data_IF_701211487443
#
_entry.id   IF_701211487443
#
_cell.length_a   1.000
_cell.length_b   1.000
_cell.length_c   1.000
_cell.angle_alpha   90.00
_cell.angle_beta   90.00
_cell.angle_gamma   90.00
#
_symmetry.space_group_name_H-M   'P 1'
#
loop_
_entity.id
_entity.type
_entity.pdbx_description
1 polymer ?
#
# COMPACT_ATOMS: atom_id res chain seq x y z
N UNK A 1 -17.89 -28.36 6.13
CA UNK A 1 -17.24 -28.19 7.78
C UNK A 1 -16.92 -29.32 8.42
N UNK A 2 -16.07 -30.41 8.65
CA UNK A 2 -16.44 -31.37 9.34
C UNK A 2 -15.29 -30.64 10.73
N UNK A 3 -15.98 -30.99 12.53
CA UNK A 3 -15.59 -30.92 13.64
C UNK A 3 -14.72 -31.90 14.26
N UNK A 4 -14.08 -31.33 14.59
CA UNK A 4 -12.67 -32.08 15.56
C UNK A 4 -12.32 -31.29 16.96
N UNK A 5 -13.67 -31.18 17.86
CA UNK A 5 -13.10 -30.82 19.16
C UNK A 5 -12.73 -29.38 19.27
N UNK A 6 -11.57 -28.92 19.42
CA UNK A 6 -11.36 -27.16 19.09
C UNK A 6 -10.56 -26.81 17.64
N UNK A 7 -10.93 -27.95 16.90
CA UNK A 7 -11.03 -27.69 15.28
C UNK A 7 -11.74 -28.01 14.32
N UNK A 8 -11.41 -27.72 13.20
CA UNK A 8 -12.30 -27.49 12.03
C UNK A 8 -11.87 -28.10 10.41
N UNK A 9 -11.83 -28.49 10.21
CA UNK A 9 -11.67 -28.86 8.56
C UNK A 9 -12.67 -28.23 8.04
N UNK A 10 -11.84 -27.16 7.16
CA UNK A 10 -12.78 -26.94 6.49
C UNK A 10 -12.21 -27.00 4.75
N UNK A 11 -13.49 -27.09 3.49
CA UNK A 11 -13.17 -27.72 2.51
C UNK A 11 -13.51 -26.01 1.77
N UNK A 12 -12.55 -26.06 1.06
CA UNK A 12 -13.07 -24.82 0.02
C UNK A 12 -13.07 -25.66 -1.61
N UNK A 13 -13.89 -24.77 -2.31
CA UNK A 13 -14.44 -25.26 -3.97
C UNK A 13 -14.13 -24.22 -4.46
N UNK A 14 -13.15 -24.61 -5.69
CA UNK A 14 -13.19 -23.74 -6.88
C UNK A 14 -14.55 -24.16 -7.88
N UNK A 15 -14.76 -23.98 -8.43
CA UNK A 15 -15.94 -24.10 -9.96
C UNK A 15 -15.98 -23.61 -10.67
N UNK A 16 -15.29 -24.47 -12.20
CA UNK A 16 -15.48 -23.56 -13.45
C UNK A 16 -15.76 -24.23 -14.37
N UNK A 17 -16.42 -23.58 -15.76
CA UNK A 17 -17.02 -24.49 -16.47
C UNK A 17 -15.78 -23.63 -17.77
N UNK A 18 -15.07 -24.45 -18.10
CA UNK A 18 -14.13 -24.12 -19.02
C UNK A 18 -13.94 -25.15 -19.51
N UNK A 19 -12.42 -25.32 -20.16
CA UNK A 19 -12.36 -26.52 -21.40
C UNK A 19 -12.11 -27.36 -20.33
N UNK A 20 -12.07 -27.82 -19.04
CA UNK A 20 -11.66 -29.00 -18.31
C UNK A 20 -10.72 -29.41 -18.97
N UNK A 21 -10.25 -31.01 -18.50
CA UNK A 21 -8.50 -31.59 -18.51
C UNK A 21 -9.33 -32.91 -18.46
N UNK A 22 -8.12 -33.45 -19.76
CA UNK A 22 -8.53 -34.76 -20.20
C UNK A 22 -7.85 -35.87 -18.82
N UNK A 23 -8.00 -37.44 -19.18
CA UNK A 23 -8.03 -38.25 -18.11
C UNK A 23 -6.17 -38.19 -17.65
N UNK A 24 -5.41 -38.19 -18.68
CA UNK A 24 -4.23 -38.19 -18.65
C UNK A 24 -3.34 -36.96 -17.66
N UNK A 25 -3.91 -36.06 -17.98
CA UNK A 25 -3.31 -34.65 -17.74
C UNK A 25 -3.71 -34.35 -16.41
N UNK A 26 -4.90 -35.11 -15.20
CA UNK A 26 -5.59 -34.72 -14.22
C UNK A 26 -4.25 -35.36 -13.41
N UNK A 27 -3.62 -36.45 -13.53
CA UNK A 27 -2.97 -37.22 -12.22
C UNK A 27 -1.41 -36.59 -12.59
N UNK A 28 -0.86 -35.54 -13.31
CA UNK A 28 0.04 -34.76 -13.86
C UNK A 28 0.01 -33.29 -13.26
N UNK A 29 -1.50 -32.94 -13.15
CA UNK A 29 -1.47 -31.11 -13.09
C UNK A 29 -0.83 -30.49 -11.71
N UNK A 30 -0.44 -30.88 -10.83
CA UNK A 30 -0.13 -30.88 -9.41
C UNK A 30 1.42 -31.01 -9.35
N UNK A 31 2.22 -31.86 -9.96
CA UNK A 31 3.51 -31.72 -10.28
C UNK A 31 3.97 -30.34 -11.39
N UNK A 32 5.37 -29.96 -10.68
CA UNK A 32 6.14 -28.81 -11.20
C UNK A 32 6.34 -28.96 -12.66
N UNK A 33 6.02 -27.95 -13.69
CA UNK A 33 6.52 -27.53 -14.99
C UNK A 33 5.41 -28.54 -16.12
N UNK A 34 4.38 -29.36 -14.75
CA UNK A 34 3.43 -29.81 -15.78
C UNK A 34 1.96 -29.11 -16.20
N UNK A 35 2.20 -28.70 -17.49
CA UNK A 35 1.20 -28.21 -18.26
C UNK A 35 0.04 -28.93 -19.16
N UNK A 36 -1.31 -28.23 -18.96
CA UNK A 36 -2.12 -29.31 -19.59
C UNK A 36 -2.26 -29.25 -21.10
N UNK A 37 -1.36 -28.89 -22.25
CA UNK A 37 -1.52 -28.42 -23.38
C UNK A 37 0.24 -28.30 -23.50
N UNK A 38 1.13 -29.04 -24.40
CA UNK A 38 2.34 -29.30 -25.05
C UNK A 38 1.93 -28.15 -26.24
N UNK A 39 1.07 -28.22 -26.51
CA UNK A 39 1.71 -26.62 -27.58
C UNK A 39 1.93 -25.41 -27.40
N UNK A 40 2.80 -24.85 -28.30
CA UNK A 40 3.42 -23.55 -28.12
C UNK A 40 2.41 -22.72 -28.87
N UNK A 41 0.83 -23.00 -28.82
CA UNK A 41 -0.04 -21.83 -29.30
C UNK A 41 -0.21 -20.98 -27.87
N UNK A 42 -0.14 -20.18 -27.51
CA UNK A 42 -0.42 -19.16 -26.19
C UNK A 42 -2.01 -18.97 -25.97
N UNK A 43 -2.84 -19.98 -25.63
CA UNK A 43 -4.22 -19.60 -25.74
C UNK A 43 -4.65 -20.35 -24.07
N UNK A 44 -3.46 -21.00 -23.63
CA UNK A 44 -3.88 -21.51 -22.00
C UNK A 44 -2.38 -21.10 -21.36
N UNK A 45 -1.28 -20.49 -21.61
CA UNK A 45 -0.12 -19.97 -20.71
C UNK A 45 -0.06 -20.09 -19.52
N UNK A 46 0.80 -20.76 -18.66
CA UNK A 46 1.44 -20.51 -17.40
C UNK A 46 2.77 -21.45 -16.91
N UNK A 47 3.27 -20.98 -16.44
CA UNK A 47 4.99 -21.38 -15.65
C UNK A 47 4.46 -23.01 -15.60
N UNK A 48 3.40 -23.65 -15.14
CA UNK A 48 2.98 -24.85 -14.67
C UNK A 48 3.21 -25.20 -13.18
N UNK A 49 3.56 -24.11 -12.13
CA UNK A 49 3.76 -23.74 -10.66
C UNK A 49 3.10 -23.56 -9.84
N UNK A 50 1.77 -23.11 -10.34
CA UNK A 50 1.11 -22.34 -9.48
C UNK A 50 0.25 -23.54 -8.79
N UNK A 51 -0.20 -24.58 -9.36
CA UNK A 51 -1.00 -25.94 -8.75
C UNK A 51 0.19 -26.79 -7.62
N UNK A 52 1.38 -26.62 -8.27
CA UNK A 52 2.51 -27.24 -6.89
C UNK A 52 2.82 -26.23 -5.92
N UNK A 53 2.46 -24.88 -6.22
CA UNK A 53 3.01 -23.88 -5.02
C UNK A 53 1.69 -24.23 -4.13
N UNK A 54 0.29 -24.12 -5.22
CA UNK A 54 -0.91 -24.48 -3.75
C UNK A 54 -0.89 -25.89 -3.24
N UNK A 55 -0.34 -27.04 -3.81
CA UNK A 55 -0.34 -28.01 -2.99
C UNK A 55 0.49 -28.13 -2.05
N UNK A 56 1.91 -27.31 -2.24
CA UNK A 56 2.55 -27.00 -1.10
C UNK A 56 2.35 -26.41 0.20
N UNK A 57 1.54 -25.25 -0.02
CA UNK A 57 0.68 -24.33 1.14
C UNK A 57 -0.57 -25.27 1.71
N UNK A 58 -0.92 -26.15 1.08
CA UNK A 58 -1.96 -27.19 1.63
C UNK A 58 -1.46 -28.18 2.41
N UNK A 59 -0.50 -28.44 1.89
CA UNK A 59 0.22 -29.65 2.61
C UNK A 59 1.02 -28.76 3.76
N UNK A 60 1.26 -27.91 4.16
CA UNK A 60 2.22 -27.20 5.50
C UNK A 60 1.45 -27.37 6.40
N UNK A 61 0.04 -26.61 5.85
CA UNK A 61 -1.20 -26.30 6.64
C UNK A 61 -1.81 -27.41 6.92
N UNK A 62 -1.54 -28.49 6.70
CA UNK A 62 -1.83 -29.85 7.35
C UNK A 62 -3.19 -30.53 6.45
N UNK A 63 -3.21 -29.91 5.17
CA UNK A 63 -3.94 -30.13 4.38
C UNK A 63 -4.15 -30.97 3.09
N UNK A 64 -5.44 -31.33 2.46
CA UNK A 64 -5.21 -31.75 1.45
C UNK A 64 -5.54 -31.22 0.20
N UNK A 65 -5.37 -31.23 -0.96
CA UNK A 65 -5.85 -30.74 -2.25
C UNK A 65 -6.34 -31.75 -3.34
N UNK A 66 -7.41 -31.51 -4.06
CA UNK A 66 -7.21 -32.15 -5.46
C UNK A 66 -8.09 -31.67 -6.38
N UNK A 67 -8.74 -32.60 -7.45
CA UNK A 67 -9.46 -31.87 -8.83
C UNK A 67 -10.17 -32.97 -9.22
N UNK A 68 -11.17 -32.40 -9.31
CA UNK A 68 -12.34 -33.34 -10.60
C UNK A 68 -12.44 -32.00 -11.83
N UNK A 69 -12.43 -32.77 -12.83
CA UNK A 69 -12.43 -32.21 -14.12
C UNK A 69 -13.26 -33.20 -15.58
N UNK A 70 -13.66 -32.75 -16.49
CA UNK A 70 -14.04 -33.35 -17.38
C UNK A 70 -14.29 -32.31 -18.68
N UNK A 71 -13.38 -32.78 -19.71
CA UNK A 71 -13.50 -32.23 -20.81
C UNK A 71 -14.35 -31.31 -21.69
N UNK A 72 -14.10 -30.19 -21.84
CA UNK A 72 -15.56 -29.55 -22.47
C UNK A 72 -16.50 -28.80 -21.38
N UNK A 73 -16.22 -29.51 -19.83
CA UNK A 73 -17.50 -29.29 -19.01
C UNK A 73 -16.56 -28.73 -17.80
N UNK A 74 -15.56 -28.05 -17.92
CA UNK A 74 -15.22 -27.70 -16.45
C UNK A 74 -14.80 -28.47 -15.66
N UNK A 75 -14.20 -27.56 -14.63
CA UNK A 75 -13.27 -28.46 -13.74
C UNK A 75 -13.50 -27.83 -12.39
N UNK A 76 -13.38 -28.75 -11.09
CA UNK A 76 -13.31 -28.23 -9.62
C UNK A 76 -12.76 -28.83 -8.76
N UNK A 77 -11.76 -27.82 -8.74
CA UNK A 77 -10.18 -27.99 -7.63
C UNK A 77 -10.99 -27.40 -6.21
N UNK A 78 -10.13 -28.27 -5.29
CA UNK A 78 -10.85 -28.19 -3.70
C UNK A 78 -9.60 -28.57 -3.22
N UNK A 79 -9.57 -28.00 -2.17
CA UNK A 79 -8.96 -28.15 -0.79
C UNK A 79 -9.50 -28.38 0.52
N UNK A 80 -9.24 -28.75 1.72
CA UNK A 80 -8.82 -29.20 3.01
C UNK A 80 -7.68 -28.25 3.81
N UNK A 81 -8.75 -27.26 5.09
CA UNK A 81 -7.42 -26.59 5.84
C UNK A 81 -7.77 -27.20 7.59
N UNK A 82 -7.81 -27.34 8.13
CA UNK A 82 -7.45 -27.57 9.54
C UNK A 82 -7.03 -26.07 10.03
N UNK A 83 -8.15 -25.81 10.68
CA UNK A 83 -8.48 -24.69 11.55
C UNK A 83 -8.49 -24.88 12.90
N UNK A 84 -8.05 -23.70 13.98
CA UNK A 84 -8.17 -23.64 14.99
C UNK A 84 -9.44 -22.83 15.46
N UNK A 85 -10.41 -23.39 16.20
CA UNK A 85 -11.65 -22.46 16.88
C UNK A 85 -10.84 -21.56 17.48
N UNK A 86 -11.34 -20.23 17.37
CA UNK A 86 -11.28 -19.49 18.65
C UNK A 86 -12.70 -19.00 18.66
N UNK A 87 -13.13 -18.90 20.70
CA UNK A 87 -14.47 -18.33 21.26
C UNK A 87 -14.14 -17.13 20.01
N UNK A 88 -14.10 -16.48 19.72
CA UNK A 88 -14.49 -14.79 19.12
C UNK A 88 -15.64 -14.36 19.86
N UNK A 89 -16.32 -14.05 20.96
CA UNK A 89 -16.88 -13.25 21.25
C UNK A 89 -17.35 -12.17 19.93
N UNK A 90 -18.61 -12.22 19.59
CA UNK A 90 -19.05 -11.20 18.05
C UNK A 90 -18.28 -10.02 18.13
N UNK A 91 -17.33 -9.81 17.35
CA UNK A 91 -17.19 -8.74 16.99
C UNK A 91 -17.57 -7.70 17.54
N UNK A 92 -17.83 -6.27 18.09
CA UNK A 92 -18.74 -5.51 18.27
C UNK A 92 -18.83 -4.82 17.06
N UNK A 93 -19.69 -4.50 16.90
CA UNK A 93 -20.42 -4.04 15.47
C UNK A 93 -19.46 -2.11 15.44
N UNK A 94 -19.25 -1.85 14.34
CA UNK A 94 -17.79 -1.26 15.16
C UNK A 94 -19.04 -0.06 14.88
N UNK A 95 -18.07 0.28 16.77
CA UNK A 95 -18.75 1.41 17.69
C UNK A 95 -18.63 2.66 16.75
N UNK A 96 -19.45 3.16 15.83
CA UNK A 96 -19.08 5.05 15.60
C UNK A 96 -19.07 5.66 16.80
N UNK A 97 -17.62 5.60 16.91
CA UNK A 97 -17.08 6.89 17.39
C UNK A 97 -17.53 7.79 17.54
N UNK A 98 -18.24 8.83 18.07
CA UNK A 98 -18.79 9.99 17.34
C UNK A 98 -17.84 11.10 16.91
N UNK A 99 -17.61 11.01 16.18
CA UNK A 99 -16.89 12.38 15.12
C UNK A 99 -16.93 13.67 16.08
N UNK A 100 -15.92 14.07 17.01
CA UNK A 100 -15.57 14.92 17.16
C UNK A 100 -15.46 16.30 15.65
N UNK A 101 -16.23 16.70 15.48
CA UNK A 101 -16.75 18.18 14.28
C UNK A 101 -15.21 18.86 14.35
N UNK A 102 -14.51 18.51 13.70
CA UNK A 102 -13.46 19.55 13.53
C UNK A 102 -13.66 20.29 12.43
N UNK A 103 -14.71 20.20 11.49
CA UNK A 103 -15.07 20.74 10.25
C UNK A 103 -15.35 22.43 10.53
N UNK A 104 -15.26 22.94 12.32
CA UNK A 104 -15.26 24.26 12.67
C UNK A 104 -14.19 24.80 13.19
N UNK A 105 -12.54 24.05 12.86
CA UNK A 105 -11.20 24.97 13.79
C UNK A 105 -11.00 24.98 12.05
N UNK A 106 -9.97 26.38 12.24
CA UNK A 106 -9.36 27.40 11.19
C UNK A 106 -7.77 26.62 11.17
N UNK A 107 -7.70 25.21 11.00
CA UNK A 107 -6.00 24.39 11.02
C UNK A 107 -5.55 24.42 9.86
N UNK A 108 -4.57 24.94 9.75
CA UNK A 108 -3.55 25.50 8.64
C UNK A 108 -2.09 24.29 9.12
N UNK A 109 -2.05 23.53 7.74
CA UNK A 109 -1.31 22.65 7.98
C UNK A 109 0.16 22.59 7.10
N UNK A 110 0.88 22.39 7.09
CA UNK A 110 2.23 22.13 6.40
C UNK A 110 2.02 21.03 6.16
N UNK A 111 2.44 20.88 4.88
CA UNK A 111 2.78 19.38 3.75
C UNK A 111 4.14 18.97 3.25
N UNK A 112 5.04 18.40 3.62
CA UNK A 112 6.29 18.66 3.04
C UNK A 112 6.35 17.23 2.30
N UNK A 113 6.13 16.83 1.20
CA UNK A 113 6.06 15.70 -0.01
C UNK A 113 6.65 15.81 -1.07
N UNK A 114 7.57 15.33 -1.49
CA UNK A 114 8.06 15.22 -2.96
C UNK A 114 7.19 14.85 -4.18
N UNK A 115 6.27 14.24 -3.75
CA UNK A 115 5.67 13.26 -4.74
C UNK A 115 4.57 13.76 -5.12
N UNK A 116 3.77 14.75 -6.18
CA UNK A 116 2.70 15.35 -6.63
C UNK A 116 1.51 14.72 -6.38
N UNK A 117 1.43 13.10 -6.73
CA UNK A 117 0.75 12.10 -6.28
C UNK A 117 -0.08 11.87 -5.02
N UNK A 118 1.08 12.24 -3.80
CA UNK A 118 1.09 11.73 -2.64
C UNK A 118 0.39 13.52 -2.26
N UNK A 119 0.74 14.45 -2.20
CA UNK A 119 0.55 15.83 -2.31
C UNK A 119 -1.05 16.08 -2.45
N UNK A 120 -1.53 15.69 -3.62
CA UNK A 120 -2.69 15.65 -3.90
C UNK A 120 -3.61 14.87 -3.07
N UNK A 121 -3.23 13.56 -2.47
CA UNK A 121 -4.36 12.62 -2.02
C UNK A 121 -4.31 12.98 -0.38
N UNK A 122 -3.29 13.84 0.02
CA UNK A 122 -3.15 14.01 1.35
C UNK A 122 -4.01 15.50 1.83
N UNK A 123 -3.65 16.75 0.49
CA UNK A 123 -4.48 17.65 0.40
C UNK A 123 -6.05 17.56 0.68
N UNK A 124 -6.20 16.26 -0.27
CA UNK A 124 -7.79 15.94 -0.60
C UNK A 124 -8.49 15.19 0.72
N UNK A 125 -7.52 14.59 1.56
CA UNK A 125 -7.81 14.29 2.68
C UNK A 125 -7.63 15.41 3.87
N UNK A 126 -7.08 15.86 3.65
CA UNK A 126 -7.08 17.51 4.49
C UNK A 126 -8.23 18.41 4.46
N UNK A 127 -8.60 18.51 3.09
CA UNK A 127 -10.11 19.13 2.60
C UNK A 127 -11.52 18.39 3.17
N UNK A 128 -11.02 17.26 2.92
CA UNK A 128 -12.19 16.50 3.22
C UNK A 128 -12.70 16.51 5.13
N UNK A 129 -12.14 16.96 5.71
CA UNK A 129 -12.12 17.28 7.40
C UNK A 129 -12.13 18.94 7.50
N UNK A 130 -12.24 19.56 6.11
CA UNK A 130 -11.93 21.09 6.65
C UNK A 130 -10.68 21.69 6.96
N UNK A 131 -9.82 20.92 6.91
CA UNK A 131 -8.08 21.94 7.20
C UNK A 131 -8.01 22.19 5.74
N UNK A 132 -6.56 24.04 6.12
CA UNK A 132 -6.22 24.48 5.28
C UNK A 132 -5.10 23.63 5.31
N UNK A 133 -4.07 23.93 3.58
CA UNK A 133 -3.21 23.31 3.93
C UNK A 133 -2.22 23.64 2.88
N UNK A 134 -0.72 24.02 3.62
CA UNK A 134 -0.05 24.49 2.56
C UNK A 134 1.21 23.50 1.94
N UNK A 135 1.02 23.02 1.03
CA UNK A 135 2.11 22.34 0.31
C UNK A 135 3.97 22.83 -0.11
N UNK A 136 4.71 22.07 0.40
CA UNK A 136 6.13 22.38 -0.12
C UNK A 136 6.69 20.64 -0.69
N UNK A 137 7.27 20.90 -1.95
CA UNK A 137 8.19 19.75 -2.60
C UNK A 137 9.01 19.25 -1.95
N UNK A 138 9.92 19.94 -0.52
CA UNK A 138 11.39 19.62 -0.26
C UNK A 138 11.74 20.48 0.96
N UNK A 139 12.07 19.49 1.75
CA UNK A 139 12.38 20.14 3.36
C UNK A 139 13.39 21.08 3.68
N UNK A 140 14.09 21.92 2.33
CA UNK A 140 14.25 23.42 2.44
C UNK A 140 13.75 24.23 2.78
N UNK A 141 12.66 24.08 2.14
CA UNK A 141 11.48 24.95 2.26
C UNK A 141 10.52 25.49 2.68
N UNK A 142 10.79 24.59 4.15
CA UNK A 142 9.77 23.98 5.55
C UNK A 142 9.82 25.69 5.78
N UNK A 143 11.21 26.01 6.31
CA UNK A 143 11.74 27.52 7.15
C UNK A 143 11.38 28.24 6.06
N UNK A 144 10.79 28.58 4.95
CA UNK A 144 10.48 29.65 3.98
C UNK A 144 9.17 29.63 4.42
N UNK A 145 8.26 28.63 4.44
CA UNK A 145 6.60 29.21 4.86
C UNK A 145 6.46 28.97 6.71
N UNK A 146 6.90 28.58 7.29
CA UNK A 146 7.43 28.90 8.57
C UNK A 146 7.78 30.29 8.95
N UNK A 147 7.93 31.26 8.20
CA UNK A 147 8.31 32.20 8.49
C UNK A 147 7.52 33.58 7.81
N UNK A 148 6.58 33.16 7.17
CA UNK A 148 5.43 33.53 6.18
C UNK A 148 4.22 33.32 7.03
N UNK A 149 3.79 32.38 7.44
CA UNK A 149 2.61 32.11 8.52
C UNK A 149 2.82 31.39 9.37
N UNK A 150 2.11 31.14 10.27
CA UNK A 150 1.91 30.24 11.77
C UNK A 150 0.94 29.03 10.91
N UNK A 151 1.59 28.01 11.51
CA UNK A 151 0.58 26.43 11.25
C UNK A 151 1.01 25.69 12.39
N UNK A 152 -0.43 25.00 12.39
CA UNK A 152 -0.77 24.42 13.92
C UNK A 152 -0.25 22.74 14.00
N UNK A 153 0.51 22.21 12.80
CA UNK A 153 0.83 20.72 12.54
C UNK A 153 1.72 20.96 11.02
N UNK A 154 2.64 20.31 11.40
CA UNK A 154 3.39 19.93 10.14
C UNK A 154 3.34 18.01 9.91
N UNK A 155 2.54 18.09 8.50
CA UNK A 155 3.36 16.61 8.19
C UNK A 155 4.56 16.28 7.03
N UNK A 156 5.27 15.58 7.45
CA UNK A 156 6.92 15.74 7.17
C UNK A 156 6.62 14.46 6.14
N UNK A 157 7.34 14.16 5.23
CA UNK A 157 7.73 12.95 4.28
C UNK A 157 9.33 12.87 5.14
N UNK A 158 9.32 11.82 5.44
CA UNK A 158 10.76 11.36 5.86
C UNK A 158 11.57 11.28 4.83
N UNK A 159 11.29 10.99 2.80
CA UNK A 159 12.26 11.05 1.95
C UNK A 159 11.88 12.16 0.87
N UNK A 160 12.88 13.03 1.19
CA UNK A 160 12.45 13.82 0.09
C UNK A 160 13.71 14.08 -0.41
N UNK A 161 14.11 14.60 -1.70
CA UNK A 161 15.27 15.03 -2.60
C UNK A 161 15.66 16.25 -1.78
N UNK A 162 16.91 16.74 -2.17
CA UNK A 162 17.64 17.46 -1.43
C UNK A 162 18.01 17.37 0.07
N UNK A 163 17.02 17.91 0.82
CA UNK A 163 16.48 17.97 1.97
C UNK A 163 15.62 16.69 2.66
N UNK A 164 15.85 16.42 3.69
CA UNK A 164 15.08 15.23 4.17
C UNK A 164 14.10 15.58 5.10
N UNK A 165 13.26 14.59 5.79
CA UNK A 165 12.24 14.96 6.44
C UNK A 165 12.97 15.41 7.93
N UNK A 166 14.36 14.27 8.04
CA UNK A 166 14.86 14.22 9.54
C UNK A 166 15.49 15.38 9.73
N UNK A 167 16.73 16.13 8.60
CA UNK A 167 17.61 17.24 8.65
C UNK A 167 16.66 18.34 8.09
N UNK A 168 15.04 18.28 7.76
CA UNK A 168 14.43 19.37 8.05
C UNK A 168 13.90 19.57 9.22
N UNK A 169 13.21 18.19 9.63
CA UNK A 169 13.48 18.87 11.57
C UNK A 169 13.89 19.37 12.35
N UNK A 170 15.36 18.79 12.27
CA UNK A 170 16.28 19.29 12.98
C UNK A 170 17.05 20.91 12.53
N UNK A 171 16.43 21.10 11.54
CA UNK A 171 16.47 22.91 11.21
C UNK A 171 15.41 23.72 11.80
N UNK A 172 13.93 23.05 11.81
CA UNK A 172 13.29 23.25 12.29
C UNK A 172 13.45 23.86 13.79
N UNK A 173 13.90 22.88 14.44
CA UNK A 173 13.75 22.38 15.99
C UNK A 173 15.11 23.50 16.68
N UNK A 174 16.07 23.51 15.61
CA UNK A 174 16.83 25.05 15.53
C UNK A 174 16.35 25.92 15.71
N UNK A 175 15.60 25.81 14.40
CA UNK A 175 14.92 27.68 14.12
C UNK A 175 14.00 28.20 15.13
N UNK A 176 13.12 27.19 15.66
CA UNK A 176 12.59 26.96 16.84
C UNK A 176 13.10 27.67 18.55
N UNK A 177 14.14 27.41 18.50
CA UNK A 177 15.43 27.54 19.28
C UNK A 177 15.69 29.23 19.53
N UNK A 178 16.33 29.12 18.41
CA UNK A 178 17.20 30.72 18.00
C UNK A 178 16.25 31.87 18.07
N UNK A 179 14.82 31.49 17.65
CA UNK A 179 13.91 32.60 17.22
C UNK A 179 12.89 32.40 18.45
N UNK A 180 12.86 31.29 19.60
CA UNK A 180 12.19 31.26 20.98
C UNK A 180 10.48 30.85 20.43
N UNK A 181 10.60 30.40 19.88
CA UNK A 181 9.11 29.74 18.74
C UNK A 181 9.01 28.26 19.98
N UNK A 182 7.56 28.81 20.19
CA UNK A 182 6.55 27.28 20.59
C UNK A 182 6.78 25.96 19.33
N UNK A 183 7.82 24.79 20.12
CA UNK A 183 7.42 23.63 19.25
C UNK A 183 6.55 23.43 18.59
N UNK A 184 6.52 23.58 17.31
CA UNK A 184 5.57 22.66 16.71
C UNK A 184 4.90 21.44 16.40
N UNK A 185 4.06 20.97 16.44
CA UNK A 185 4.16 19.59 16.16
C UNK A 185 4.48 18.97 14.48
N UNK A 186 5.08 18.02 14.80
CA UNK A 186 5.42 17.33 13.26
C UNK A 186 5.46 15.87 13.21
N UNK A 187 4.80 15.64 12.69
CA UNK A 187 4.52 13.91 11.97
C UNK A 187 4.70 13.73 10.79
N UNK A 188 5.71 12.66 11.54
CA UNK A 188 6.31 11.90 10.03
C UNK A 188 5.47 10.97 9.12
N UNK A 189 5.82 11.40 7.77
CA UNK A 189 4.68 10.53 7.24
C UNK A 189 6.15 9.35 5.98
N UNK A 190 5.59 8.37 6.68
CA UNK A 190 6.59 7.68 6.56
C UNK A 190 5.68 6.01 5.50
N UNK A 191 6.58 5.44 4.87
CA UNK A 191 6.36 3.96 4.08
C UNK A 191 6.68 2.92 4.86
N UNK A 192 7.26 2.99 5.87
CA UNK A 192 7.58 1.88 6.85
C UNK A 192 7.59 1.93 8.33
N UNK A 193 6.77 1.34 9.00
CA UNK A 193 6.40 1.69 10.21
C UNK A 193 7.20 0.48 11.59
N UNK A 194 8.35 0.11 10.63
CA UNK A 194 8.98 -1.11 11.72
C UNK A 194 9.96 0.03 12.79
N UNK A 195 9.90 -0.93 13.69
CA UNK A 195 10.39 -0.53 15.35
C UNK A 195 11.87 0.79 14.77
N UNK A 196 12.57 0.53 13.98
CA UNK A 196 13.63 1.15 13.89
C UNK A 196 13.65 2.61 13.38
N UNK A 197 12.72 2.75 12.86
CA UNK A 197 12.28 3.97 11.71
C UNK A 197 11.55 4.90 12.59
N UNK A 198 10.81 4.37 13.74
CA UNK A 198 10.18 4.71 14.52
C UNK A 198 11.19 6.02 15.63
N UNK A 199 11.43 4.94 16.14
CA UNK A 199 12.77 5.44 17.13
C UNK A 199 14.20 7.12 16.24
N UNK A 200 14.26 6.50 14.83
CA UNK A 200 14.87 7.78 14.08
C UNK A 200 14.09 8.68 14.26
N UNK A 201 12.64 8.98 13.92
CA UNK A 201 11.66 9.80 14.24
C UNK A 201 11.72 10.95 15.03
N UNK A 202 11.69 10.11 16.34
CA UNK A 202 11.46 10.34 17.97
C UNK A 202 12.99 11.35 18.36
N UNK A 203 14.15 10.65 17.43
CA UNK A 203 15.54 10.53 17.88
C UNK A 203 15.93 12.42 17.29
N UNK A 204 15.15 12.87 15.93
CA UNK A 204 15.24 14.15 15.79
C UNK A 204 14.01 15.08 16.11
N UNK A 205 13.40 14.73 16.82
CA UNK A 205 12.27 15.03 17.55
C UNK A 205 10.89 15.69 16.69
N UNK A 206 10.35 14.60 15.89
CA UNK A 206 9.17 14.57 15.01
C UNK A 206 8.07 14.08 16.71
N UNK A 207 7.20 14.25 16.62
CA UNK A 207 6.34 13.91 17.64
C UNK A 207 5.70 12.80 17.54
N UNK A 208 5.08 12.33 16.37
CA UNK A 208 4.58 11.59 16.10
C UNK A 208 4.88 10.41 14.27
N UNK A 209 4.13 9.52 13.82
CA UNK A 209 4.16 9.11 12.90
C UNK A 209 3.18 9.03 12.35
N UNK A 210 2.79 8.52 10.74
CA UNK A 210 1.47 7.76 9.91
C UNK A 210 2.42 7.47 9.01
N UNK A 211 1.74 6.07 8.54
CA UNK A 211 2.01 5.24 7.47
C UNK A 211 1.53 5.96 6.38
N UNK A 212 2.56 5.86 4.96
CA UNK A 212 2.03 5.82 3.72
C UNK A 212 1.38 4.38 3.21
N UNK A 213 0.71 4.64 2.44
CA UNK A 213 -0.91 5.17 2.40
C UNK A 213 -1.53 5.47 3.71
N UNK A 214 -1.60 6.80 4.12
CA UNK A 214 -2.45 6.83 5.61
C UNK A 214 -4.12 6.64 5.00
N UNK A 215 -4.83 6.04 5.73
CA UNK A 215 -6.60 6.17 5.84
C UNK A 215 -6.77 7.52 6.07
N UNK A 216 -8.06 7.64 6.02
CA UNK A 216 -8.73 9.03 6.53
C UNK A 216 -9.01 8.77 8.09
N UNK A 217 -9.08 7.81 8.75
CA UNK A 217 -9.23 7.31 10.01
C UNK A 217 -7.87 7.74 10.72
N UNK A 218 -6.46 7.36 10.22
CA UNK A 218 -5.49 7.29 10.75
C UNK A 218 -4.99 8.70 11.00
N UNK A 219 -4.69 9.52 9.57
CA UNK A 219 -4.94 10.80 9.53
C UNK A 219 -5.75 11.59 11.00
N UNK A 220 -7.15 11.79 10.48
CA UNK A 220 -8.13 11.66 11.92
C UNK A 220 -7.88 11.77 13.15
N UNK A 221 -7.47 10.55 13.88
CA UNK A 221 -6.69 9.67 15.04
C UNK A 221 -5.56 10.78 15.38
N UNK A 222 -3.97 11.20 14.05
CA UNK A 222 -3.01 11.39 14.55
C UNK A 222 -3.35 13.46 14.50
N UNK A 223 -4.41 13.66 14.35
CA UNK A 223 -4.85 15.48 13.98
C UNK A 223 -5.77 15.54 15.08
N UNK A 224 -6.92 14.72 15.84
CA UNK A 224 -7.12 14.94 16.93
C UNK A 224 -6.52 14.74 18.17
N UNK A 225 -5.39 13.68 18.09
CA UNK A 225 -4.27 13.78 19.11
C UNK A 225 -3.49 14.78 19.08
N UNK A 226 -2.63 15.71 18.34
CA UNK A 226 -1.60 16.79 17.83
C UNK A 226 -2.82 17.84 18.04
N UNK A 227 -3.68 18.11 17.23
CA UNK A 227 -4.61 19.25 17.47
C UNK A 227 -5.24 19.85 19.12
N UNK A 228 -5.06 21.22 19.53
CA UNK A 228 -5.26 20.99 20.54
C UNK A 228 -7.03 20.64 21.00
N UNK A 229 -7.28 20.00 21.98
CA UNK A 229 -8.61 19.26 22.45
C UNK A 229 -9.17 20.23 22.79
N UNK A 230 -10.46 20.96 22.66
CA UNK A 230 -11.40 21.14 23.71
C UNK A 230 -11.73 20.06 24.04
N UNK A 231 -10.85 19.76 25.40
CA UNK A 231 -11.14 18.99 26.50
C UNK A 231 -10.06 17.19 26.15
N UNK A 232 -9.68 17.15 27.47
CA UNK A 232 -8.75 15.76 27.85
C UNK A 232 -9.76 14.86 27.83
N UNK A 233 -9.30 12.90 27.21
CA UNK A 233 -8.68 12.25 28.33
C UNK A 233 -7.91 11.10 27.32
N UNK A 234 -6.50 10.22 28.43
CA UNK A 234 -5.79 9.86 28.41
C UNK A 234 -5.84 8.77 27.68
N UNK A 235 -4.44 8.19 27.12
CA UNK A 235 -4.01 6.71 26.36
C UNK A 235 -5.09 5.67 26.64
N UNK A 236 -4.66 4.57 25.74
CA UNK A 236 -4.43 3.04 25.42
C UNK A 236 -3.91 2.98 24.09
N UNK A 237 -2.44 2.22 24.03
CA UNK A 237 -2.27 1.32 23.28
C UNK A 237 -2.56 -0.05 23.21
N UNK A 238 -2.85 -0.14 22.14
CA UNK A 238 -3.00 -1.41 21.25
C UNK A 238 -2.07 -1.72 19.88
N UNK A 239 -1.76 -2.71 19.41
CA UNK A 239 -1.22 -2.83 18.41
C UNK A 239 -1.70 -3.64 17.30
N UNK A 240 -1.34 -3.38 15.87
CA UNK A 240 -1.98 -4.00 14.74
C UNK A 240 -1.11 -4.91 14.11
N UNK A 241 -1.93 -6.53 14.11
CA UNK A 241 -1.39 -7.50 13.86
C UNK A 241 -1.53 -7.14 11.92
N UNK A 242 -0.38 -7.14 11.34
CA UNK A 242 -0.70 -7.76 9.65
C UNK A 242 -1.11 -8.38 9.16
N UNK A 243 -2.73 -8.47 8.46
CA UNK A 243 -3.23 -9.66 7.73
C UNK A 243 -2.90 -9.30 6.23
N UNK A 244 -2.88 -10.94 5.41
CA UNK A 244 -2.32 -11.09 4.63
C UNK A 244 -3.62 -11.38 3.11
N UNK A 245 -3.79 -10.26 2.54
CA UNK A 245 -4.83 -10.45 1.66
C UNK A 245 -4.50 -11.14 0.13
N UNK A 246 -4.64 -11.95 -0.16
CA UNK A 246 -5.13 -12.39 -1.45
C UNK A 246 -5.06 -12.08 -2.66
N UNK A 247 -4.49 -12.49 -3.74
CA UNK A 247 -4.25 -12.15 -5.48
C UNK A 247 -5.05 -10.81 -6.00
N UNK A 248 -4.97 -9.98 -5.57
CA UNK A 248 -5.86 -8.59 -5.64
C UNK A 248 -4.70 -7.89 -6.65
N UNK A 249 -5.25 -6.92 -7.45
CA UNK A 249 -4.26 -6.99 -8.75
C UNK A 249 -4.58 -4.90 -8.49
N UNK A 250 -5.76 -4.82 -8.10
CA UNK A 250 -6.16 -3.12 -7.85
C UNK A 250 -7.49 -3.23 -6.63
N UNK A 251 -7.26 -2.87 -5.78
CA UNK A 251 -8.14 -2.40 -4.46
C UNK A 251 -9.20 -1.29 -5.21
N UNK A 252 -10.23 -2.12 -5.37
CA UNK A 252 -11.55 -1.03 -6.20
C UNK A 252 -12.12 -0.05 -5.42
N UNK A 253 -11.73 -0.54 -3.67
CA UNK A 253 -12.46 0.89 -2.86
C UNK A 253 -12.10 1.72 -2.97
N UNK A 254 -10.43 1.77 -2.76
CA UNK A 254 -9.34 3.29 -2.83
C UNK A 254 -10.69 4.01 -4.11
N UNK A 255 -11.02 3.37 -5.00
CA UNK A 255 -11.18 4.54 -6.49
C UNK A 255 -12.68 4.83 -6.07
N UNK A 256 -13.18 3.64 -5.74
CA UNK A 256 -14.84 4.12 -5.48
C UNK A 256 -14.99 5.32 -4.45
N UNK A 257 -13.97 5.25 -3.00
CA UNK A 257 -14.18 6.07 -2.55
C UNK A 257 -13.89 7.56 -2.95
N UNK A 258 -13.36 7.16 -3.54
CA UNK A 258 -12.66 8.61 -4.26
C UNK A 258 -13.61 9.18 -5.93
N UNK A 259 -14.37 8.63 -5.86
CA UNK A 259 -15.45 8.30 -7.07
C UNK A 259 -17.26 8.51 -6.58
N UNK A 260 -17.89 8.45 -4.86
CA UNK A 260 -18.69 8.24 -4.66
C UNK A 260 -19.06 10.28 -3.99
N UNK A 261 -18.42 10.97 -4.25
CA UNK A 261 -18.00 12.21 -4.12
C UNK A 261 -18.91 13.08 -5.04
N UNK A 262 -19.93 13.11 -5.43
CA UNK A 262 -21.11 13.75 -6.54
C UNK A 262 -20.84 15.48 -6.57
N UNK A 263 -19.97 16.14 -7.39
CA UNK A 263 -19.66 17.14 -7.69
C UNK A 263 -18.87 17.38 -8.58
N UNK A 264 -19.40 18.18 -9.97
CA UNK A 264 -18.85 18.22 -11.47
C UNK A 264 -17.64 18.87 -11.31
N UNK A 265 -17.05 19.16 -10.55
CA UNK A 265 -15.73 19.58 -10.19
C UNK A 265 -14.21 18.88 -10.24
N UNK A 266 -14.80 17.45 -9.47
CA UNK A 266 -14.38 16.52 -9.26
C UNK A 266 -13.82 15.42 -9.71
N UNK A 267 -14.45 15.06 -10.76
CA UNK A 267 -14.47 14.42 -11.56
C UNK A 267 -13.01 14.17 -12.73
N UNK A 268 -12.97 15.63 -12.74
CA UNK A 268 -11.75 15.81 -13.28
C UNK A 268 -10.19 15.88 -12.64
N UNK A 269 -10.49 15.44 -11.42
CA UNK A 269 -9.13 15.10 -10.31
C UNK A 269 -8.55 13.79 -10.00
N UNK A 270 -9.70 12.70 -10.34
CA UNK A 270 -9.69 11.14 -10.60
C UNK A 270 -9.32 10.72 -11.95
N UNK A 271 -9.20 11.61 -12.95
CA UNK A 271 -9.16 11.61 -13.76
C UNK A 271 -7.69 12.09 -13.87
N UNK A 272 -7.14 12.97 -13.74
CA UNK A 272 -5.82 13.70 -13.38
C UNK A 272 -4.73 12.80 -12.61
N UNK A 273 -5.31 12.36 -11.41
CA UNK A 273 -4.58 11.57 -10.60
C UNK A 273 -4.00 10.26 -11.57
N UNK A 274 -5.11 9.48 -11.98
CA UNK A 274 -5.14 8.31 -12.91
C UNK A 274 -3.95 8.67 -13.81
N UNK A 275 -4.28 9.91 -14.99
CA UNK A 275 -2.93 9.93 -16.26
C UNK A 275 -2.16 10.57 -15.74
N UNK A 276 -1.52 10.66 -14.43
CA UNK A 276 -0.24 11.23 -13.52
C UNK A 276 -0.20 10.17 -13.58
N UNK A 277 -0.48 9.06 -12.85
CA UNK A 277 -0.19 7.68 -12.51
C UNK A 277 0.33 7.01 -13.72
N UNK A 278 -0.45 7.04 -14.69
CA UNK A 278 -0.19 6.34 -16.23
C UNK A 278 0.92 6.51 -16.84
N UNK A 279 1.26 7.95 -17.05
CA UNK A 279 2.73 8.79 -17.22
C UNK A 279 3.42 8.48 -16.47
N UNK A 280 3.79 8.60 -15.34
CA UNK A 280 4.70 8.55 -14.52
C UNK A 280 5.77 7.17 -13.97
N UNK A 281 4.49 6.12 -13.86
CA UNK A 281 5.34 4.54 -13.57
C UNK A 281 6.12 4.07 -14.67
N UNK A 282 5.41 4.02 -15.90
CA UNK A 282 6.34 3.29 -17.07
C UNK A 282 7.88 4.23 -17.02
N UNK A 283 8.06 5.52 -16.88
CA UNK A 283 9.11 5.72 -17.06
C UNK A 283 9.93 5.38 -15.94
N UNK A 284 9.18 5.45 -14.60
CA UNK A 284 9.85 5.08 -13.15
C UNK A 284 10.47 3.48 -13.66
N UNK A 285 9.35 2.38 -14.11
CA UNK A 285 10.22 0.93 -14.51
C UNK A 285 11.12 1.10 -15.43
N UNK A 286 11.48 2.09 -16.30
CA UNK A 286 12.53 2.01 -17.26
C UNK A 286 13.77 2.50 -16.41
N UNK A 287 13.56 3.42 -15.69
CA UNK A 287 14.82 4.00 -14.76
C UNK A 287 15.16 3.26 -13.90
N UNK A 288 14.45 1.97 -13.06
CA UNK A 288 14.51 1.03 -12.31
C UNK A 288 15.32 -0.29 -12.83
N UNK A 289 15.01 -0.70 -14.10
CA UNK A 289 15.48 -1.31 -15.36
C UNK A 289 16.98 -0.85 -15.38
N UNK A 290 17.17 0.75 -15.66
CA UNK A 290 18.79 1.01 -15.99
C UNK A 290 19.40 0.79 -14.73
N UNK A 291 19.15 1.60 -13.24
CA UNK A 291 19.38 0.88 -12.30
C UNK A 291 20.03 -0.69 -11.58
N UNK A 292 18.87 -1.22 -12.23
CA UNK A 292 19.42 -2.77 -12.19
C UNK A 292 20.54 -2.72 -12.99
N UNK A 293 20.94 -2.55 -13.98
CA UNK A 293 21.83 -3.14 -14.92
C UNK A 293 22.95 -2.37 -14.48
N UNK A 294 23.10 -0.86 -14.11
CA UNK A 294 24.35 -0.60 -13.41
C UNK A 294 24.63 -0.87 -12.00
N UNK A 295 24.28 -2.01 -11.47
CA UNK A 295 23.87 -2.40 -10.28
C UNK A 295 23.80 -0.90 -9.66
N UNK A 296 23.29 -0.28 -9.41
CA UNK A 296 23.03 0.91 -8.63
C UNK A 296 22.37 0.71 -7.59
N UNK A 297 22.58 0.06 -6.33
CA UNK A 297 21.24 -0.19 -5.68
C UNK A 297 20.82 0.99 -4.37
N UNK A 298 21.94 2.02 -4.80
CA UNK A 298 20.78 3.56 -4.22
C UNK A 298 19.60 3.67 -5.27
N UNK A 299 19.67 4.27 -6.12
CA UNK A 299 19.02 4.18 -7.06
C UNK A 299 18.03 2.99 -7.41
N UNK A 300 18.19 1.97 -6.97
CA UNK A 300 17.20 0.72 -7.21
C UNK A 300 16.53 1.27 -6.03
N UNK A 301 17.17 1.15 -4.45
CA UNK A 301 15.95 1.74 -3.55
C UNK A 301 14.82 3.02 -3.49
N UNK A 302 15.54 4.10 -4.19
CA UNK A 302 14.64 5.35 -4.09
C UNK A 302 13.89 5.15 -5.22
N UNK A 303 14.34 4.42 -6.33
CA UNK A 303 12.89 4.68 -7.60
C UNK A 303 11.82 3.45 -6.76
N UNK A 304 12.14 2.42 -6.31
CA UNK A 304 11.14 1.11 -6.03
C UNK A 304 10.23 2.01 -4.99
N UNK A 305 10.92 2.92 -4.18
CA UNK A 305 10.16 3.16 -3.01
C UNK A 305 8.94 4.05 -3.47
N UNK A 306 9.60 4.85 -4.62
CA UNK A 306 8.97 5.79 -5.28
C UNK A 306 7.33 5.51 -6.07
N UNK A 307 7.50 4.22 -6.69
CA UNK A 307 6.62 3.26 -7.15
C UNK A 307 5.96 3.04 -6.16
N UNK A 308 6.55 1.90 -5.13
CA UNK A 308 5.42 1.81 -4.15
C UNK A 308 4.63 2.39 -3.33
N UNK A 309 5.08 3.80 -3.02
CA UNK A 309 3.90 4.85 -3.13
C UNK A 309 2.79 5.20 -3.67
N UNK A 310 3.25 5.53 -5.12
CA UNK A 310 2.36 5.66 -6.19
C UNK A 310 1.15 4.58 -6.21
N UNK A 311 1.79 3.51 -6.38
CA UNK A 311 1.46 2.22 -6.30
C UNK A 311 -0.23 2.25 -5.55
N UNK A 312 0.46 2.45 -4.13
CA UNK A 312 -0.29 2.43 -3.25
C UNK A 312 -1.71 3.33 -2.74
N UNK A 313 -1.19 4.26 -3.46
CA UNK A 313 -2.72 5.59 -3.30
C UNK A 313 -3.48 5.41 -4.05
N UNK A 314 -3.10 4.40 -5.47
CA UNK A 314 -4.31 4.32 -6.49
C UNK A 314 -4.86 2.67 -6.40
N UNK A 315 -3.94 2.20 -4.78
CA UNK A 315 -4.79 0.42 -4.75
C UNK A 315 -4.18 -1.01 -5.61
N UNK A 316 -2.91 -0.72 -6.30
CA UNK A 316 -2.27 -1.13 -7.42
C UNK A 316 -1.49 -2.19 -6.66
N UNK A 317 -2.06 -2.88 -5.58
CA UNK A 317 -1.33 -4.23 -4.61
C UNK A 317 -0.53 -5.02 -5.05
N UNK A 318 -0.33 -5.27 -6.29
CA UNK A 318 0.71 -6.43 -7.21
C UNK A 318 1.69 -5.06 -7.33
N UNK A 319 2.02 -3.62 -7.99
CA UNK A 319 2.68 -3.00 -8.03
C UNK A 319 3.43 -2.34 -6.79
N UNK A 320 2.90 -2.68 -5.53
CA UNK A 320 3.55 -2.20 -4.32
C UNK A 320 4.35 -3.28 -3.64
N UNK A 321 3.44 -4.41 -3.80
CA UNK A 321 4.45 -5.58 -3.35
C UNK A 321 5.39 -5.90 -4.04
N UNK A 322 5.63 -5.38 -5.43
CA UNK A 322 7.08 -5.91 -6.11
C UNK A 322 7.73 -4.98 -5.54
N UNK A 323 7.63 -3.76 -5.54
CA UNK A 323 8.12 -2.16 -5.27
C UNK A 323 8.79 -2.76 -3.85
N UNK A 324 7.73 -3.09 -3.18
CA UNK A 324 8.63 -3.52 -1.59
C UNK A 324 9.49 -4.30 -1.27
N UNK A 325 9.83 -5.25 -2.38
CA UNK A 325 10.74 -6.29 -2.33
C UNK A 325 11.94 -5.89 -2.91
N UNK A 326 11.68 -4.92 -5.05
CA UNK A 326 12.54 -4.64 -4.80
C UNK A 326 13.41 -2.81 -3.94
N UNK A 327 12.46 -2.42 -3.17
CA UNK A 327 13.36 -1.53 -2.24
C UNK A 327 14.11 -2.03 -0.95
N UNK A 328 13.69 -3.58 -0.52
CA UNK A 328 14.43 -3.97 0.89
C UNK A 328 15.47 -4.55 0.06
N UNK A 329 15.59 -5.12 -1.18
CA UNK A 329 17.01 -4.85 -2.21
C UNK A 329 17.76 -4.09 -2.07
N UNK A 330 17.15 -3.05 -3.13
CA UNK A 330 17.96 -1.83 -2.93
C UNK A 330 18.68 -1.35 -2.08
N UNK A 331 17.94 -1.51 -0.67
CA UNK A 331 18.13 -0.99 0.43
C UNK A 331 19.38 -2.19 1.46
N UNK A 332 19.55 -3.35 1.01
CA UNK A 332 20.25 -4.42 1.17
C UNK A 332 21.68 -4.17 0.84
N UNK A 333 22.17 -3.19 -0.08
CA UNK A 333 22.81 -2.77 -1.26
C UNK A 333 23.24 -4.07 -2.25
N UNK A 334 22.43 -4.95 -2.72
CA UNK A 334 22.22 -5.39 -3.73
C UNK A 334 21.51 -5.71 -4.47
N UNK A 335 21.34 -6.18 -6.38
CA UNK A 335 21.18 -6.08 -7.31
C UNK A 335 20.90 -6.72 -7.96
N UNK A 336 21.50 -8.18 -7.16
CA UNK A 336 20.88 -9.42 -7.53
C UNK A 336 19.41 -9.66 -7.62
N UNK A 337 19.14 -10.62 -8.97
CA UNK A 337 17.60 -10.81 -9.46
C UNK A 337 16.64 -9.74 -9.64
N UNK A 338 17.24 -8.52 -9.25
CA UNK A 338 16.48 -7.19 -9.69
C UNK A 338 15.70 -7.43 -10.64
N UNK A 339 16.89 -7.43 -12.29
CA UNK A 339 15.67 -7.52 -13.32
C UNK A 339 14.52 -8.34 -13.35
N UNK A 340 14.66 -9.81 -12.76
CA UNK A 340 13.04 -10.20 -12.82
C UNK A 340 12.07 -9.79 -12.25
N UNK A 341 12.57 -9.25 -10.93
CA UNK A 341 11.35 -8.61 -10.64
C UNK A 341 11.28 -7.28 -11.05
N UNK A 342 11.69 -6.55 -11.49
CA UNK A 342 11.67 -5.25 -12.86
C UNK A 342 10.33 -5.42 -13.86
N UNK A 343 11.19 -6.89 -14.33
CA UNK A 343 9.82 -7.21 -15.59
C UNK A 343 8.82 -8.10 -15.51
N UNK A 344 8.72 -8.90 -13.80
CA UNK A 344 7.55 -9.04 -13.04
C UNK A 344 6.65 -7.55 -12.89
N UNK A 345 7.35 -6.45 -12.78
CA UNK A 345 6.67 -5.39 -12.47
C UNK A 345 5.61 -4.83 -13.72
N UNK A 346 6.69 -4.69 -15.09
CA UNK A 346 6.44 -4.30 -16.04
C UNK A 346 5.25 -5.06 -16.70
N UNK A 347 4.70 -6.80 -16.42
CA UNK A 347 4.23 -7.37 -16.62
C UNK A 347 2.72 -7.07 -16.11
N UNK A 348 2.83 -6.74 -14.58
CA UNK A 348 1.79 -6.46 -13.89
C UNK A 348 1.20 -4.68 -13.87
N UNK A 349 1.87 -4.00 -14.51
CA UNK A 349 1.58 -2.51 -14.80
C UNK A 349 0.81 -2.72 -16.62
N UNK A 350 1.45 -3.79 -17.26
CA UNK A 350 0.37 -3.96 -18.47
C UNK A 350 -1.00 -4.55 -18.44
N UNK A 351 -0.80 -5.15 -17.59
CA UNK A 351 -2.30 -5.93 -16.51
C UNK A 351 -3.35 -4.72 -16.18
N UNK A 352 -3.05 -4.04 -15.47
CA UNK A 352 -3.12 -2.60 -14.43
C UNK A 352 -3.93 -1.39 -15.26
N UNK A 353 -3.08 -1.08 -16.22
CA UNK A 353 -3.50 -0.21 -17.01
C UNK A 353 -4.26 0.12 -17.69
N UNK A 354 -4.80 -1.18 -18.60
CA UNK A 354 -6.56 -0.71 -18.83
C UNK A 354 -7.86 -0.54 -17.98
N UNK A 355 -7.19 -1.45 -16.84
CA UNK A 355 -8.38 -1.61 -15.54
C UNK A 355 -8.52 -0.04 -14.75
N UNK A 356 -7.10 0.83 -14.82
CA UNK A 356 -7.42 1.98 -14.22
C UNK A 356 -8.36 2.98 -15.52
N UNK A 357 -8.28 2.84 -16.73
CA UNK A 357 -8.28 3.17 -18.35
C UNK A 357 -10.41 3.07 -17.83
N UNK A 358 -11.03 2.14 -17.10
CA UNK A 358 -12.21 2.03 -17.34
C UNK A 358 -13.03 3.13 -15.57
N UNK A 359 -12.08 3.51 -15.32
CA UNK A 359 -12.38 4.79 -14.62
C UNK A 359 -12.43 6.28 -14.46
N UNK A 360 -11.72 6.03 -16.05
CA UNK A 360 -12.07 7.21 -16.56
C UNK A 360 -13.19 7.85 -17.19
N UNK A 361 -13.47 9.08 -17.34
CA UNK A 361 -14.80 9.44 -17.85
C UNK A 361 -14.83 10.09 -18.88
#
# INVERSE_FOLDING_TARGET
VEEYGNQALIRFEIRDTGIGLAQATRSKIFDSFTQADDSTTRKYGGTGLGLTISKQLVQIMGGEIGMESQQNKGSLFWFTIIFEKTSVSPIPAPVVEESIDISNLDINILVAEDNKVNQYVTVYMLELIGAKSTVVEDGSLVIGELKKQDFDIILMDCHMPHMDGFDATRSIREYEKDYQKPAIPIIAVTANTMAGDRNNCLAVGMNDFISKPFKKQALYEILTKWLPNSNSVEESTKGISESIVPEIILDTKILEELNDINSSEKDDMLDKLLNLYMDKIPVQIDKLYQASIKKDSENLFKISHNIKSNSATIGAIQLTKIAKELETLGRSGSTENSEYMINNMKINYQQLEPLLKNYLK
#
